data_IF_627338586534
#
_entry.id   IF_627338586534
#
_cell.length_a   1.000
_cell.length_b   1.000
_cell.length_c   1.000
_cell.angle_alpha   90.00
_cell.angle_beta   90.00
_cell.angle_gamma   90.00
#
_symmetry.space_group_name_H-M   'P 1'
#
loop_
_entity.id
_entity.type
_entity.pdbx_description
1 polymer ?
#
# COMPACT_ATOMS: atom_id res chain seq x y z
N UNK A 1 9.53 2.83 5.61
CA UNK A 1 10.17 2.40 4.61
C UNK A 1 10.77 3.67 3.70
N UNK A 2 12.01 3.17 3.78
CA UNK A 2 12.81 4.33 2.78
C UNK A 2 11.70 4.08 1.75
N UNK A 3 11.59 5.67 1.00
CA UNK A 3 11.29 5.84 -0.52
C UNK A 3 9.56 5.98 -0.42
N UNK A 4 8.98 5.50 0.65
CA UNK A 4 7.52 5.16 0.77
C UNK A 4 6.74 6.64 1.25
N UNK A 5 5.82 7.45 1.20
CA UNK A 5 5.37 8.19 2.35
C UNK A 5 4.15 7.63 2.96
N UNK A 6 4.06 7.52 4.07
CA UNK A 6 3.36 7.31 4.95
C UNK A 6 2.97 7.89 5.98
N UNK A 7 1.69 7.68 6.38
CA UNK A 7 0.48 8.25 7.56
C UNK A 7 0.30 7.48 8.47
N UNK A 8 0.22 8.07 9.73
CA UNK A 8 -0.20 7.63 10.98
C UNK A 8 -2.17 7.20 11.10
N UNK A 9 -2.90 6.74 11.12
CA UNK A 9 -3.90 6.58 11.42
C UNK A 9 -4.57 6.16 12.94
N UNK A 10 -5.61 6.87 13.93
CA UNK A 10 -5.92 6.08 15.23
C UNK A 10 -7.26 5.29 14.10
N UNK A 11 -6.99 4.13 14.83
CA UNK A 11 -8.61 3.21 13.61
C UNK A 11 -8.92 2.64 15.18
N UNK A 12 -10.29 2.75 15.00
CA UNK A 12 -10.98 1.39 16.37
C UNK A 12 -11.23 0.45 15.47
N UNK A 13 -10.94 -1.04 16.04
CA UNK A 13 -11.75 -2.37 15.86
C UNK A 13 -12.12 -2.44 16.78
N UNK A 14 -13.45 -2.86 16.98
CA UNK A 14 -14.42 -3.07 18.03
C UNK A 14 -14.35 -2.35 19.19
N UNK A 15 -14.15 -2.66 20.31
CA UNK A 15 -13.45 -1.91 21.67
C UNK A 15 -12.08 -1.25 22.21
N UNK A 16 -10.93 -1.54 21.15
CA UNK A 16 -10.08 -1.49 20.83
C UNK A 16 -9.78 -0.04 19.44
N UNK A 17 -8.41 0.57 20.52
CA UNK A 17 -7.67 1.75 19.27
C UNK A 17 -6.43 1.54 19.32
N UNK A 18 -6.21 1.04 17.78
CA UNK A 18 -5.23 0.93 17.16
C UNK A 18 -4.44 2.43 16.63
N UNK A 19 -2.90 1.97 16.89
CA UNK A 19 -1.90 3.21 16.12
C UNK A 19 -1.53 2.46 14.82
N UNK A 20 -2.31 2.89 13.27
CA UNK A 20 -1.37 2.18 12.24
C UNK A 20 -1.03 3.11 11.37
N UNK A 21 0.21 2.33 11.01
CA UNK A 21 1.46 3.56 10.24
C UNK A 21 1.02 2.72 8.37
N UNK A 22 0.22 3.37 7.76
CA UNK A 22 -0.13 3.20 6.61
C UNK A 22 0.70 3.81 4.93
N UNK A 23 0.38 3.32 4.26
CA UNK A 23 1.12 4.56 2.89
C UNK A 23 -0.13 5.36 2.93
N UNK A 24 0.33 6.43 2.10
CA UNK A 24 -0.30 7.90 2.37
C UNK A 24 -1.51 7.48 1.07
N UNK A 25 -1.21 6.93 0.07
CA UNK A 25 -1.78 6.75 -1.04
C UNK A 25 -1.75 4.97 -1.48
N UNK A 26 -2.34 4.65 -2.54
CA UNK A 26 -2.66 3.58 -3.32
C UNK A 26 -1.64 3.43 -4.56
N UNK A 27 -1.03 5.04 -5.14
CA UNK A 27 -0.01 4.70 -6.11
C UNK A 27 1.30 4.86 -6.18
N UNK A 28 1.80 4.42 -4.69
CA UNK A 28 2.81 3.69 -3.97
C UNK A 28 3.00 2.23 -4.56
N UNK A 29 4.16 2.27 -4.94
CA UNK A 29 4.50 0.44 -5.75
C UNK A 29 5.75 0.15 -5.73
N UNK A 30 6.88 -0.91 -6.03
CA UNK A 30 8.17 -0.78 -6.17
C UNK A 30 7.61 -2.53 -7.67
N UNK A 31 8.43 -1.63 -8.73
CA UNK A 31 8.20 -2.43 -9.94
C UNK A 31 10.22 -1.45 -10.68
N UNK A 32 10.69 -1.78 -9.34
CA UNK A 32 12.53 -1.10 -10.26
C UNK A 32 12.87 -1.88 -11.47
N UNK A 33 12.66 -3.19 -11.41
CA UNK A 33 12.76 -3.91 -13.17
C UNK A 33 12.04 -4.02 -14.28
N UNK A 34 10.99 -2.77 -14.00
CA UNK A 34 9.38 -2.78 -14.64
C UNK A 34 9.06 -4.17 -15.21
N UNK A 35 9.40 -5.73 -14.96
CA UNK A 35 8.96 -6.99 -14.59
C UNK A 35 7.49 -7.05 -14.58
N UNK A 36 6.72 -6.59 -13.58
CA UNK A 36 5.32 -6.60 -13.09
C UNK A 36 5.02 -5.48 -14.78
N UNK A 37 4.68 -4.47 -15.16
CA UNK A 37 4.60 -3.43 -16.47
C UNK A 37 5.06 -4.69 -17.80
N UNK A 38 5.79 -5.33 -18.32
CA UNK A 38 6.38 -6.14 -18.68
C UNK A 38 5.43 -7.36 -19.16
N UNK A 39 4.42 -7.44 -17.84
CA UNK A 39 3.82 -8.98 -18.12
C UNK A 39 2.39 -8.54 -18.07
N UNK A 40 2.50 -6.95 -18.19
CA UNK A 40 0.71 -6.39 -17.83
C UNK A 40 0.29 -6.17 -16.91
N UNK A 41 0.87 -6.21 -15.62
CA UNK A 41 0.13 -6.04 -14.26
C UNK A 41 0.73 -4.57 -14.54
N UNK A 42 -0.42 -3.44 -14.59
CA UNK A 42 -0.50 -1.58 -14.32
C UNK A 42 -0.55 -1.60 -12.71
N UNK A 43 -0.26 0.15 -12.64
CA UNK A 43 -0.17 0.13 -11.35
C UNK A 43 -1.21 0.44 -10.62
N UNK A 44 -2.28 -0.01 -11.47
CA UNK A 44 -3.78 -0.20 -10.53
C UNK A 44 -4.16 -0.98 -9.87
N UNK A 45 -3.17 -2.45 -10.69
CA UNK A 45 -3.75 -3.83 -10.14
C UNK A 45 -2.50 -4.01 -8.64
N UNK A 46 -1.96 -3.24 -8.17
CA UNK A 46 -1.13 -3.39 -7.21
C UNK A 46 -1.80 -3.27 -5.27
N UNK A 47 -2.62 -2.35 -5.78
CA UNK A 47 -3.50 -2.03 -3.99
C UNK A 47 -4.18 -3.13 -4.10
N UNK A 48 -4.43 -4.29 -4.79
CA UNK A 48 -5.12 -5.28 -4.59
C UNK A 48 -4.72 -6.53 -3.77
N UNK A 49 -3.26 -6.50 -4.08
CA UNK A 49 -2.90 -7.36 -2.82
C UNK A 49 -3.12 -6.98 -1.58
N UNK A 50 -3.55 -6.22 -1.14
CA UNK A 50 -4.09 -6.09 0.19
C UNK A 50 -5.86 -6.20 0.58
N UNK A 51 -6.19 -6.87 -0.78
CA UNK A 51 -7.84 -7.17 -0.16
C UNK A 51 -8.15 -8.48 0.57
N UNK A 52 -7.69 -8.98 1.35
CA UNK A 52 -8.67 -10.20 1.77
C UNK A 52 -9.05 -9.39 3.06
#
# INVERSE_FOLDING_TARGET
>A
MPGYETVLLNVAVGEHEFRLKSLRDRQQYADPDGRAKRVGICSASWPHFGWL
#
